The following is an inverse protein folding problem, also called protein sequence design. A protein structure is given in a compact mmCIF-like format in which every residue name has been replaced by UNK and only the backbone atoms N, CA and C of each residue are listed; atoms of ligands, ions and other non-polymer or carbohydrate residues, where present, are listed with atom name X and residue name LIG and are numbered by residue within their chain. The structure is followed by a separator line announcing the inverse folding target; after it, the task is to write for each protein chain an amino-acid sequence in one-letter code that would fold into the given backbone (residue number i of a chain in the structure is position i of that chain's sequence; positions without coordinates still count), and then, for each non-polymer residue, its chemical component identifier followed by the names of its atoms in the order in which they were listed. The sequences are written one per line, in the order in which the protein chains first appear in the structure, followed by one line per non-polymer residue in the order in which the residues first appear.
data_IF_368910274086
#
_entry.id   IF_368910274086
#
_cell.length_a   1.000
_cell.length_b   1.000
_cell.length_c   1.000
_cell.angle_alpha   90.00
_cell.angle_beta   90.00
_cell.angle_gamma   90.00
#
_symmetry.space_group_name_H-M   'P 1'
#
loop_
_entity.id
_entity.type
_entity.pdbx_description
1 polymer ?
#
# COMPACT_ATOMS: atom_id res chain seq x y z
N UNK A 1 -49.90 -70.90 -45.48
CA UNK A 1 -48.99 -71.99 -45.55
C UNK A 1 -47.72 -70.58 -44.80
N UNK A 2 -47.61 -71.30 -44.01
CA UNK A 2 -45.82 -70.71 -43.18
C UNK A 2 -44.75 -70.78 -44.23
N UNK A 3 -44.32 -69.77 -44.06
CA UNK A 3 -42.90 -69.82 -44.12
C UNK A 3 -42.15 -69.09 -42.99
N UNK A 4 -40.97 -70.05 -42.47
CA UNK A 4 -40.04 -69.61 -41.57
C UNK A 4 -38.56 -68.79 -42.18
N UNK A 5 -37.89 -68.53 -41.71
CA UNK A 5 -36.81 -68.08 -41.75
C UNK A 5 -36.54 -66.17 -41.08
N UNK A 6 -35.69 -65.74 -40.34
CA UNK A 6 -34.33 -66.41 -39.53
C UNK A 6 -34.25 -65.47 -38.38
N UNK A 7 -32.85 -66.51 -37.66
CA UNK A 7 -32.40 -65.47 -36.47
C UNK A 7 -31.84 -64.42 -36.72
N UNK A 8 -31.39 -63.04 -35.84
CA UNK A 8 -30.37 -62.71 -35.22
C UNK A 8 -30.21 -62.11 -33.58
N UNK A 9 -29.60 -62.79 -33.27
CA UNK A 9 -28.75 -62.34 -31.68
C UNK A 9 -28.60 -60.90 -31.73
N UNK A 10 -28.85 -59.82 -30.66
CA UNK A 10 -28.07 -59.21 -30.55
C UNK A 10 -28.73 -58.35 -29.30
N UNK A 11 -27.95 -58.51 -27.87
CA UNK A 11 -26.62 -58.35 -27.31
C UNK A 11 -26.32 -56.92 -27.70
N UNK A 12 -26.00 -56.40 -26.09
CA UNK A 12 -25.31 -55.15 -26.20
C UNK A 12 -26.17 -53.51 -25.86
N UNK A 13 -25.76 -53.50 -24.53
CA UNK A 13 -25.18 -52.07 -24.16
C UNK A 13 -26.32 -50.67 -23.68
N UNK A 14 -26.59 -50.78 -22.23
CA UNK A 14 -26.81 -49.54 -21.46
C UNK A 14 -25.70 -48.93 -21.35
N UNK A 15 -25.48 -47.50 -22.17
CA UNK A 15 -24.80 -46.39 -22.31
C UNK A 15 -25.15 -45.73 -21.40
N UNK A 16 -24.46 -45.86 -19.96
CA UNK A 16 -24.96 -45.20 -18.88
C UNK A 16 -24.16 -43.76 -19.09
N UNK A 17 -24.80 -42.60 -20.18
CA UNK A 17 -24.11 -41.35 -20.12
C UNK A 17 -24.00 -40.95 -18.82
N UNK A 18 -22.53 -41.08 -18.05
CA UNK A 18 -22.36 -39.97 -16.54
C UNK A 18 -21.64 -38.63 -17.70
N UNK A 19 -22.95 -37.94 -17.86
CA UNK A 19 -22.31 -36.40 -17.92
C UNK A 19 -21.52 -36.07 -16.44
N UNK A 20 -20.24 -36.10 -16.78
CA UNK A 20 -19.27 -35.25 -15.93
C UNK A 20 -19.60 -33.97 -16.12
N UNK A 21 -20.66 -33.52 -15.38
CA UNK A 21 -20.40 -31.93 -14.93
C UNK A 21 -19.18 -31.26 -14.11
N UNK A 22 -18.12 -31.42 -14.88
CA UNK A 22 -17.07 -31.03 -14.36
C UNK A 22 -16.99 -29.44 -14.47
N UNK A 23 -17.90 -29.00 -13.23
CA UNK A 23 -17.40 -27.90 -12.42
C UNK A 23 -15.93 -27.93 -12.43
N UNK A 24 -15.33 -27.13 -13.33
CA UNK A 24 -14.31 -26.41 -12.93
C UNK A 24 -14.33 -25.22 -12.08
N UNK A 25 -13.99 -25.79 -10.61
CA UNK A 25 -13.86 -25.14 -9.43
C UNK A 25 -12.90 -23.66 -9.81
N UNK A 26 -12.78 -22.71 -10.42
CA UNK A 26 -11.77 -21.49 -10.43
C UNK A 26 -10.75 -21.42 -9.13
N UNK A 27 -9.79 -22.87 -9.18
CA UNK A 27 -8.63 -22.87 -8.44
C UNK A 27 -7.68 -21.90 -8.39
N UNK A 28 -8.32 -20.76 -8.41
CA UNK A 28 -7.34 -19.54 -8.35
C UNK A 28 -7.57 -18.37 -7.69
N UNK A 29 -7.62 -18.18 -6.29
CA UNK A 29 -7.97 -17.39 -5.73
C UNK A 29 -6.71 -15.82 -6.28
N UNK A 30 -7.11 -15.19 -7.05
CA UNK A 30 -6.59 -14.14 -7.96
C UNK A 30 -6.94 -13.29 -6.17
N UNK A 31 -5.00 -13.18 -5.53
CA UNK A 31 -5.64 -12.04 -4.57
C UNK A 31 -5.87 -10.53 -5.28
N UNK A 32 -7.39 -10.59 -4.61
CA UNK A 32 -7.49 -8.91 -4.92
C UNK A 32 -6.86 -8.40 -3.74
N UNK A 33 -6.73 -6.76 -4.49
CA UNK A 33 -6.70 -5.71 -3.73
C UNK A 33 -7.61 -5.46 -2.24
N UNK A 34 -7.16 -4.59 -1.61
CA UNK A 34 -8.09 -4.38 -0.52
C UNK A 34 -9.66 -3.81 -1.03
N UNK A 35 -9.48 -3.05 -2.11
CA UNK A 35 -10.79 -2.75 -2.94
C UNK A 35 -11.86 -4.02 -3.54
N UNK A 36 -11.69 -5.23 -3.66
CA UNK A 36 -11.85 -6.30 -4.25
C UNK A 36 -11.93 -6.56 -5.54
N UNK A 37 -10.73 -5.93 -6.29
CA UNK A 37 -10.44 -5.64 -7.66
C UNK A 37 -9.02 -5.94 -7.93
N UNK A 38 -8.80 -7.01 -9.16
CA UNK A 38 -7.83 -7.88 -9.09
C UNK A 38 -6.47 -6.78 -9.01
N UNK A 39 -5.47 -7.49 -8.37
CA UNK A 39 -4.19 -6.37 -8.40
C UNK A 39 -3.47 -6.65 -10.62
N UNK A 40 -3.04 -5.53 -10.69
CA UNK A 40 -2.45 -5.79 -12.12
C UNK A 40 -1.30 -5.98 -12.26
N UNK A 41 -0.33 -5.92 -11.07
CA UNK A 41 1.14 -6.18 -11.39
C UNK A 41 1.72 -7.78 -11.12
N UNK A 42 2.41 -8.10 -10.91
CA UNK A 42 3.23 -9.59 -10.41
C UNK A 42 3.65 -9.23 -8.85
N UNK A 43 3.57 -9.93 -7.83
CA UNK A 43 4.00 -10.54 -6.65
C UNK A 43 5.52 -9.56 -6.52
N UNK A 44 5.39 -8.85 -5.44
CA UNK A 44 6.60 -8.12 -5.31
C UNK A 44 7.36 -8.84 -3.65
N UNK A 45 8.13 -9.00 -3.77
CA UNK A 45 9.30 -9.25 -2.25
C UNK A 45 9.68 -8.30 -1.64
N UNK A 46 9.43 -8.56 -0.49
CA UNK A 46 9.77 -7.65 0.75
C UNK A 46 10.26 -8.84 1.83
N UNK A 47 11.48 -7.93 2.72
CA UNK A 47 11.70 -8.60 3.72
C UNK A 47 10.79 -8.47 4.85
N UNK A 48 10.65 -8.94 6.31
CA UNK A 48 10.21 -8.85 7.08
C UNK A 48 10.80 -8.16 7.83
N UNK A 49 12.21 -7.83 8.03
CA UNK A 49 12.94 -6.96 8.48
C UNK A 49 12.08 -5.50 8.78
N UNK A 50 11.76 -5.35 7.35
CA UNK A 50 11.54 -3.97 7.64
C UNK A 50 10.42 -3.26 8.50
N UNK A 51 10.04 -4.25 9.29
CA UNK A 51 9.00 -4.16 10.62
C UNK A 51 10.01 -3.84 11.64
N UNK A 52 11.48 -4.36 11.79
CA UNK A 52 12.88 -3.45 12.95
C UNK A 52 12.69 -2.65 12.77
N UNK A 53 11.82 -1.62 12.71
CA UNK A 53 11.82 -0.10 12.89
C UNK A 53 12.35 0.77 14.40
N UNK A 54 12.02 -0.28 14.98
CA UNK A 54 12.61 0.38 16.70
C UNK A 54 14.00 -0.03 16.94
N UNK A 55 14.83 -0.43 16.60
CA UNK A 55 16.34 -0.48 16.47
C UNK A 55 16.69 0.82 15.53
N UNK A 56 16.28 1.44 14.74
CA UNK A 56 16.52 2.90 14.02
C UNK A 56 16.17 3.87 14.85
N UNK A 57 17.48 5.05 15.12
CA UNK A 57 16.92 6.45 15.77
C UNK A 57 15.56 7.07 15.39
N UNK A 58 15.08 7.22 16.53
CA UNK A 58 13.94 8.80 16.11
C UNK A 58 14.82 9.98 15.34
N UNK A 59 14.64 10.34 14.24
CA UNK A 59 15.10 11.89 13.93
C UNK A 59 14.01 12.87 14.03
N UNK A 60 14.39 13.88 14.42
CA UNK A 60 13.89 15.27 14.74
C UNK A 60 14.04 15.70 12.75
N UNK A 61 13.00 15.99 12.22
CA UNK A 61 12.91 16.43 10.91
C UNK A 61 12.31 18.30 11.19
N UNK A 62 13.00 19.16 9.98
CA UNK A 62 12.62 20.39 9.99
C UNK A 62 11.37 20.43 9.19
N UNK A 63 10.00 20.65 10.40
CA UNK A 63 8.84 21.12 9.62
C UNK A 63 7.72 19.89 8.80
N UNK A 64 8.36 18.92 9.37
CA UNK A 64 7.54 17.08 9.05
C UNK A 64 7.81 16.40 10.48
N UNK A 65 6.92 15.62 10.48
CA UNK A 65 7.18 14.14 11.29
C UNK A 65 6.82 13.00 10.76
N UNK A 66 7.74 12.14 10.56
CA UNK A 66 7.89 10.64 10.15
C UNK A 66 8.12 9.60 11.35
N UNK A 67 8.08 8.30 10.67
CA UNK A 67 8.56 6.94 11.12
C UNK A 67 9.84 6.63 10.10
N UNK A 68 11.31 6.57 10.76
CA UNK A 68 12.09 6.45 9.76
C UNK A 68 11.86 4.32 9.84
N UNK A 69 12.97 4.48 8.53
CA UNK A 69 12.64 2.89 8.39
C UNK A 69 13.95 2.64 8.12
N UNK A 70 14.64 0.94 7.68
CA UNK A 70 15.72 0.90 7.39
C UNK A 70 15.87 0.59 4.95
N UNK A 71 16.35 1.74 4.53
CA UNK A 71 15.87 1.66 3.40
C UNK A 71 16.61 0.50 2.67
N UNK A 72 17.23 -0.05 3.16
CA UNK A 72 18.12 -1.12 2.55
C UNK A 72 17.12 -2.30 2.87
N UNK A 73 15.72 -2.09 3.06
CA UNK A 73 14.97 -3.22 2.73
C UNK A 73 13.77 -3.02 1.81
N UNK A 74 13.85 -1.42 1.35
CA UNK A 74 12.91 -0.91 0.20
C UNK A 74 13.97 -0.76 -0.64
N UNK A 75 15.39 -0.47 -1.10
CA UNK A 75 16.08 -0.46 -2.32
C UNK A 75 15.88 -2.08 -2.85
N UNK A 76 15.84 -2.92 -2.36
CA UNK A 76 16.14 -3.93 -3.44
C UNK A 76 14.46 -4.22 -4.40
N UNK A 77 13.56 -3.73 -3.96
CA UNK A 77 12.18 -3.27 -4.74
C UNK A 77 12.59 -2.23 -6.05
N UNK A 78 13.65 -0.71 -5.15
CA UNK A 78 13.39 0.44 -5.90
C UNK A 78 14.27 -0.31 -7.28
N UNK A 79 15.37 -1.31 -6.81
CA UNK A 79 16.29 -1.42 -8.39
C UNK A 79 16.06 -2.57 -9.20
N UNK A 80 15.10 -3.17 -8.81
CA UNK A 80 14.03 -4.07 -9.39
C UNK A 80 13.10 -2.96 -10.14
N UNK A 81 12.39 -2.04 -9.87
CA UNK A 81 10.95 -0.88 -10.44
C UNK A 81 12.65 -0.53 -11.72
N UNK A 82 13.51 0.19 -11.04
CA UNK A 82 13.97 1.26 -12.02
C UNK A 82 15.18 -0.16 -13.52
N UNK A 83 14.84 -1.45 -13.38
CA UNK A 83 15.20 -2.04 -14.40
C UNK A 83 14.32 -2.48 -15.27
N UNK A 84 13.32 -0.83 -15.58
CA UNK A 84 12.30 -0.65 -16.75
C UNK A 84 12.36 0.88 -17.17
N UNK A 85 11.47 0.37 -18.30
CA UNK A 85 11.98 1.38 -19.46
C UNK A 85 12.07 2.63 -19.33
N UNK A 86 12.02 2.98 -18.22
CA UNK A 86 12.34 4.80 -17.86
C UNK A 86 13.15 4.60 -16.57
N UNK A 87 14.43 5.45 -15.94
CA UNK A 87 14.59 5.57 -15.38
C UNK A 87 13.91 6.38 -13.91
N UNK A 88 13.71 5.77 -12.75
CA UNK A 88 13.22 5.76 -11.79
C UNK A 88 14.31 6.49 -10.20
N UNK A 89 14.33 7.66 -10.17
CA UNK A 89 14.92 7.82 -8.88
C UNK A 89 14.23 7.19 -7.63
N UNK A 90 15.32 7.12 -6.44
CA UNK A 90 15.08 7.14 -5.62
C UNK A 90 15.56 8.08 -4.04
N UNK A 91 14.50 8.25 -2.62
CA UNK A 91 15.78 9.28 -2.08
C UNK A 91 16.54 8.45 -1.19
N UNK A 92 17.22 6.92 -1.66
CA UNK A 92 18.55 6.62 -0.62
C UNK A 92 17.69 6.73 0.58
N UNK A 93 16.50 6.90 1.42
CA UNK A 93 15.75 6.72 2.71
C UNK A 93 14.58 6.39 2.80
N UNK A 94 14.03 6.23 3.71
CA UNK A 94 12.39 5.60 3.75
C UNK A 94 12.00 5.65 4.83
N UNK A 95 10.97 6.16 5.00
CA UNK A 95 10.16 6.78 6.10
C UNK A 95 8.34 6.83 5.80
N UNK A 96 8.16 6.76 6.85
CA UNK A 96 6.15 6.56 6.84
C UNK A 96 5.65 7.67 7.15
N UNK A 97 5.61 8.94 6.62
CA UNK A 97 5.10 10.54 7.15
C UNK A 97 4.05 10.61 8.00
N UNK A 98 3.68 11.16 9.22
CA UNK A 98 2.61 11.14 10.14
C UNK A 98 2.40 12.45 10.44
N UNK A 99 2.96 13.26 10.15
CA UNK A 99 2.31 14.88 9.68
C UNK A 99 3.36 15.33 8.48
N UNK A 100 2.93 15.93 6.96
CA UNK A 100 3.55 16.45 6.03
C UNK A 100 4.03 17.93 6.26
N UNK A 101 4.92 18.33 5.61
CA UNK A 101 5.05 19.85 5.70
C UNK A 101 3.76 21.13 5.51
N UNK A 102 2.54 20.82 4.52
CA UNK A 102 1.39 21.42 4.71
C UNK A 102 0.64 21.42 6.19
N UNK A 103 0.47 20.58 6.67
CA UNK A 103 0.07 19.72 7.62
C UNK A 103 0.62 20.56 8.88
N UNK A 104 2.03 20.71 8.44
CA UNK A 104 2.56 21.46 9.88
C UNK A 104 2.78 22.93 9.84
N UNK A 105 2.48 23.37 8.65
CA UNK A 105 2.62 24.74 8.34
C UNK A 105 0.72 25.44 9.00
N UNK A 106 -0.20 24.66 8.74
CA UNK A 106 -1.59 24.94 9.25
C UNK A 106 -1.38 24.32 11.11
N UNK A 107 -0.65 23.86 11.54
CA UNK A 107 -0.42 23.34 13.08
C UNK A 107 0.07 24.59 13.60
N UNK A 108 1.34 25.01 13.23
CA UNK A 108 1.92 26.06 13.58
C UNK A 108 1.42 27.53 13.59
N UNK A 109 0.11 27.61 12.96
CA UNK A 109 -0.78 28.72 12.86
C UNK A 109 -1.65 29.17 13.68
N UNK A 110 -1.62 27.74 14.78
CA UNK A 110 -2.17 27.86 15.59
C UNK A 110 -0.86 27.68 17.30
N UNK A 111 0.46 28.34 17.45
CA UNK A 111 1.08 27.91 17.64
C UNK A 111 1.57 26.58 18.45
N UNK A 112 0.88 25.41 17.90
CA UNK A 112 1.81 24.11 17.84
C UNK A 112 2.93 23.93 17.05
N UNK A 113 3.93 23.48 18.04
CA UNK A 113 5.70 23.69 17.89
C UNK A 113 6.12 22.24 17.09
N UNK A 114 6.90 22.09 16.61
CA UNK A 114 7.67 21.22 15.90
C UNK A 114 7.96 20.29 17.21
N UNK A 115 8.92 20.85 18.36
CA UNK A 115 9.07 20.01 19.71
C UNK A 115 7.77 19.39 20.37
N UNK A 116 6.84 19.96 20.58
CA UNK A 116 5.35 19.56 21.28
C UNK A 116 5.19 18.11 20.28
N UNK A 117 5.16 18.35 18.99
CA UNK A 117 5.20 17.19 17.78
C UNK A 117 6.15 15.99 17.89
N UNK A 118 7.25 16.26 18.32
CA UNK A 118 8.05 15.56 18.86
C UNK A 118 8.08 14.65 20.00
N UNK A 119 7.70 15.44 20.85
CA UNK A 119 7.36 15.16 22.23
C UNK A 119 6.34 13.82 22.25
N UNK A 120 5.31 14.44 21.61
CA UNK A 120 3.83 13.38 21.18
C UNK A 120 4.43 12.18 20.40
N UNK A 121 5.47 12.15 19.55
CA UNK A 121 5.64 11.23 18.61
C UNK A 121 6.71 10.05 19.89
N UNK A 122 7.48 10.88 20.55
CA UNK A 122 8.13 10.23 21.80
C UNK A 122 7.63 9.41 22.54
N UNK A 123 6.60 10.25 22.96
CA UNK A 123 5.63 9.12 23.97
C UNK A 123 5.14 8.45 23.36
N UNK A 124 4.30 8.68 22.27
CA UNK A 124 3.67 7.24 21.51
C UNK A 124 4.82 6.31 21.10
N UNK A 125 6.14 6.06 21.56
CA UNK A 125 7.19 5.60 20.81
C UNK A 125 7.24 5.16 19.17
N UNK A 126 6.95 6.29 18.56
CA UNK A 126 6.69 6.62 16.87
C UNK A 126 7.90 5.17 16.42
N UNK A 127 9.29 5.08 16.56
CA UNK A 127 9.91 3.66 15.53
C UNK A 127 9.15 2.77 16.46
N UNK A 128 8.97 2.60 17.30
CA UNK A 128 8.09 0.91 18.31
C UNK A 128 6.62 1.29 17.15
N UNK A 129 6.02 1.88 16.31
CA UNK A 129 5.04 1.74 15.96
C UNK A 129 4.79 0.76 15.11
N UNK A 130 3.65 -0.12 15.29
CA UNK A 130 3.21 -1.30 14.59
C UNK A 130 2.53 -0.82 13.07
N UNK A 131 2.69 -1.57 12.34
CA UNK A 131 2.57 -0.95 10.61
C UNK A 131 2.28 -2.36 10.04
N UNK A 132 1.59 -2.32 9.02
CA UNK A 132 1.16 -3.33 8.25
C UNK A 132 1.52 -2.78 6.43
N UNK A 133 2.46 -3.37 5.98
CA UNK A 133 2.61 -3.51 4.09
C UNK A 133 1.24 -4.14 4.25
N UNK A 134 0.80 -3.54 2.52
CA UNK A 134 -0.60 -3.72 2.31
C UNK A 134 -0.29 -4.25 0.70
N UNK A 135 0.41 -2.96 0.39
CA UNK A 135 0.54 -3.63 -1.14
C UNK A 135 1.81 -3.06 -1.45
N UNK A 136 2.63 -3.14 -3.17
CA UNK A 136 3.23 -1.87 -3.89
C UNK A 136 2.24 -1.26 -4.61
N UNK A 137 1.87 0.18 -4.32
CA UNK A 137 1.19 1.00 -5.37
C UNK A 137 1.98 1.51 -6.47
N UNK A 138 0.96 1.66 -6.91
CA UNK A 138 1.48 2.58 -8.55
C UNK A 138 0.42 3.71 -8.88
N UNK A 139 0.89 4.96 -9.20
CA UNK A 139 0.97 6.23 -9.44
C UNK A 139 1.54 6.26 -11.38
N UNK A 140 0.48 6.61 -12.06
CA UNK A 140 1.09 6.43 -13.27
C UNK A 140 0.23 7.87 -13.93
N UNK A 141 0.43 9.34 -14.12
CA UNK A 141 -0.65 10.25 -14.39
C UNK A 141 0.76 11.17 -15.31
N UNK A 142 -0.35 11.97 -16.21
CA UNK A 142 0.00 12.48 -17.29
C UNK A 142 -0.30 14.05 -16.32
N UNK A 143 0.37 15.16 -16.14
CA UNK A 143 0.46 16.23 -15.52
C UNK A 143 1.17 17.24 -16.67
N UNK A 144 0.56 18.35 -17.19
CA UNK A 144 1.11 19.20 -18.24
C UNK A 144 2.07 18.25 -19.49
N UNK A 145 1.47 17.68 -20.15
CA UNK A 145 2.42 16.37 -20.57
C UNK A 145 3.32 15.51 -20.21
N UNK A 146 3.84 15.59 -19.13
CA UNK A 146 4.78 14.94 -18.57
C UNK A 146 4.04 13.68 -17.97
N UNK A 147 4.76 11.90 -17.67
CA UNK A 147 4.53 11.54 -16.99
C UNK A 147 5.13 11.20 -15.79
N UNK A 148 4.28 11.03 -15.23
CA UNK A 148 4.74 10.72 -13.48
C UNK A 148 4.28 9.62 -12.82
N UNK A 149 5.73 8.71 -12.71
CA UNK A 149 4.87 7.06 -12.51
C UNK A 149 6.09 7.13 -10.99
N UNK A 150 5.25 7.23 -9.63
CA UNK A 150 5.45 6.87 -8.52
C UNK A 150 4.78 5.47 -8.31
N UNK A 151 6.09 5.04 -7.35
CA UNK A 151 5.82 3.53 -6.55
C UNK A 151 6.32 3.68 -4.86
N UNK A 152 5.12 3.32 -4.31
CA UNK A 152 4.99 3.25 -3.25
C UNK A 152 4.82 2.45 -2.15
N UNK A 153 5.27 1.63 -1.47
CA UNK A 153 4.30 1.03 -0.26
C UNK A 153 2.95 1.08 0.61
N UNK A 154 2.27 0.86 0.23
CA UNK A 154 1.33 1.26 0.85
C UNK A 154 0.68 0.53 2.38
N UNK A 155 0.64 1.62 3.19
CA UNK A 155 0.55 1.32 4.72
C UNK A 155 -0.64 1.15 5.35
N UNK A 156 -0.76 0.44 6.40
CA UNK A 156 -1.69 0.90 7.20
C UNK A 156 -0.92 0.95 8.99
N UNK A 157 -1.21 1.96 9.47
CA UNK A 157 -1.04 2.07 11.32
C UNK A 157 -2.05 2.46 12.02
N UNK A 158 -2.26 2.11 12.73
CA UNK A 158 -3.20 2.24 13.85
C UNK A 158 -2.31 2.77 15.53
N UNK A 159 -1.29 2.90 15.54
CA UNK A 159 -0.12 3.42 16.19
C UNK A 159 0.39 4.67 15.94
N UNK A 160 0.70 4.87 14.59
CA UNK A 160 0.52 5.98 13.74
C UNK A 160 -0.93 6.97 13.38
N UNK A 161 -1.48 6.83 13.48
CA UNK A 161 -2.62 7.14 13.32
C UNK A 161 -3.13 8.06 14.68
N UNK A 162 -2.63 6.87 15.70
CA UNK A 162 -2.83 7.64 17.22
C UNK A 162 -2.01 8.83 17.34
N UNK A 163 -1.06 8.82 16.99
CA UNK A 163 -0.01 10.11 16.79
C UNK A 163 -0.46 11.02 16.14
N UNK A 164 -1.18 11.02 15.40
CA UNK A 164 -1.98 12.23 14.42
C UNK A 164 -3.10 12.66 15.71
N UNK A 165 -4.11 11.71 15.90
CA UNK A 165 -4.61 12.00 16.69
C UNK A 165 -4.59 12.83 17.73
N UNK A 166 -3.31 12.24 18.47
CA UNK A 166 -3.12 13.27 19.61
C UNK A 166 -2.47 15.08 19.47
N UNK A 167 -1.61 15.04 18.39
CA UNK A 167 -1.20 16.06 17.81
C UNK A 167 -3.00 16.72 17.92
N UNK A 168 -3.45 16.69 17.04
CA UNK A 168 -5.14 16.81 16.75
C UNK A 168 -6.06 17.58 18.29
N UNK A 169 -5.95 16.76 18.57
CA UNK A 169 -5.93 17.20 20.55
C UNK A 169 -5.33 18.42 20.69
N UNK A 170 -3.88 18.33 20.92
CA UNK A 170 -2.85 19.81 20.80
C UNK A 170 -3.42 20.66 20.04
N UNK A 171 -3.62 20.80 18.98
CA UNK A 171 -3.73 21.71 18.15
C UNK A 171 -5.12 22.14 18.23
N UNK A 172 -6.65 21.52 18.59
CA UNK A 172 -7.50 22.21 18.77
C UNK A 172 -7.32 22.74 20.57
N UNK A 173 -6.73 22.24 21.42
CA UNK A 173 -6.57 22.86 23.05
C UNK A 173 -6.02 24.29 22.75
N UNK A 174 -5.38 24.24 21.48
CA UNK A 174 -4.57 25.61 21.31
C UNK A 174 -5.50 26.81 20.42
N UNK A 175 -6.58 26.16 20.00
CA UNK A 175 -7.94 27.11 19.51
C UNK A 175 -7.74 27.00 18.35
N UNK A 176 -6.88 25.96 17.39
CA UNK A 176 -6.77 25.48 15.97
C UNK A 176 -8.22 25.15 15.31
N UNK A 177 -8.45 25.26 13.79
CA UNK A 177 -9.66 25.24 13.44
C UNK A 177 -9.94 23.67 12.98
N UNK A 178 -10.00 22.77 14.24
CA UNK A 178 -10.44 21.80 13.82
C UNK A 178 -10.98 21.25 12.18
N UNK A 179 -11.59 22.01 11.90
CA UNK A 179 -12.25 21.97 10.17
C UNK A 179 -10.94 21.51 9.36
N UNK A 180 -9.39 22.35 9.44
CA UNK A 180 -8.52 22.32 8.91
C UNK A 180 -7.92 21.11 8.82
N UNK A 181 -8.02 20.39 10.08
CA UNK A 181 -6.86 18.99 10.63
C UNK A 181 -7.73 18.34 10.56
N UNK A 182 -7.71 17.18 9.84
CA UNK A 182 -8.42 15.71 9.61
C UNK A 182 -7.24 15.06 10.10
N UNK A 183 -7.22 14.33 11.58
CA UNK A 183 -5.86 13.12 11.85
C UNK A 183 -6.64 11.87 11.00
N UNK A 184 -7.54 11.79 10.18
CA UNK A 184 -8.27 10.57 10.05
C UNK A 184 -8.37 10.00 8.86
N UNK A 185 -8.23 11.42 8.21
CA UNK A 185 -7.69 11.59 6.27
C UNK A 185 -6.15 11.52 6.67
N UNK A 186 -5.72 10.02 6.29
CA UNK A 186 -4.32 9.59 6.27
C UNK A 186 -4.63 8.78 5.66
N UNK A 187 -3.27 8.50 4.89
CA UNK A 187 -3.29 7.73 3.72
C UNK A 187 -1.69 7.02 3.66
N UNK A 188 -1.06 6.70 4.80
CA UNK A 188 0.49 6.51 4.74
C UNK A 188 0.91 5.46 3.89
N UNK A 189 2.23 6.04 3.62
CA UNK A 189 3.07 4.89 2.51
C UNK A 189 4.38 4.75 2.45
N UNK A 190 5.10 4.59 2.00
CA UNK A 190 6.58 4.60 2.41
C UNK A 190 6.93 4.57 0.35
N UNK A 191 7.39 5.89 -0.06
CA UNK A 191 7.80 6.15 -1.13
C UNK A 191 9.21 5.15 -1.40
N UNK A 192 8.89 4.69 -2.07
CA UNK A 192 10.40 3.60 -3.39
C UNK A 192 10.92 4.41 -4.67
N UNK A 193 10.03 4.84 -5.13
CA UNK A 193 10.74 5.35 -6.22
C UNK A 193 9.83 5.98 -7.37
N UNK A 194 10.32 6.63 -8.05
CA UNK A 194 9.58 8.00 -8.83
C UNK A 194 10.43 8.25 -10.02
N UNK A 195 9.47 8.25 -10.96
CA UNK A 195 10.20 9.04 -12.21
C UNK A 195 10.92 10.63 -12.47
N UNK A 196 10.18 11.75 -11.95
CA UNK A 196 9.93 12.68 -11.53
C UNK A 196 10.52 13.48 -10.42
N UNK A 197 9.01 13.37 -9.86
CA UNK A 197 9.14 14.35 -8.60
C UNK A 197 8.21 12.83 -7.64
N UNK A 198 8.09 12.88 -6.46
CA UNK A 198 7.17 12.76 -5.67
C UNK A 198 5.51 13.40 -5.90
N UNK A 199 4.45 12.73 -6.32
CA UNK A 199 3.24 13.26 -6.59
C UNK A 199 2.70 13.92 -5.53
N UNK A 200 1.90 14.90 -5.09
CA UNK A 200 0.91 14.86 -3.95
C UNK A 200 -0.92 15.23 -4.19
N UNK A 201 -1.21 14.84 -3.34
CA UNK A 201 -2.67 15.13 -3.47
C UNK A 201 -3.04 16.18 -4.04
N UNK A 202 -2.59 17.56 -3.90
CA UNK A 202 -2.77 18.17 -4.73
C UNK A 202 -2.96 18.43 -6.23
N UNK A 203 -2.42 17.31 -6.66
CA UNK A 203 -2.08 16.71 -8.25
C UNK A 203 -2.96 15.96 -8.70
N UNK A 204 -4.13 15.91 -7.69
CA UNK A 204 -5.41 15.14 -8.17
C UNK A 204 -5.56 13.58 -7.95
N UNK A 205 -4.50 13.39 -7.50
CA UNK A 205 -4.04 12.09 -7.32
C UNK A 205 -4.06 11.28 -5.54
N UNK A 206 -5.06 10.34 -5.38
CA UNK A 206 -5.64 9.58 -4.46
C UNK A 206 -4.77 8.58 -4.18
N UNK A 207 -3.92 8.64 -2.64
CA UNK A 207 -2.88 7.92 -2.59
C UNK A 207 -2.87 6.75 -1.51
N UNK A 208 -4.41 5.90 -1.60
CA UNK A 208 -4.58 4.98 -0.69
C UNK A 208 -4.52 3.48 -1.52
N UNK A 209 -5.39 3.07 -1.31
CA UNK A 209 -5.74 1.36 -1.39
C UNK A 209 -6.34 1.29 -2.73
N UNK A 210 -6.92 2.28 -3.64
CA UNK A 210 -7.03 2.46 -4.93
C UNK A 210 -5.75 2.47 -5.48
N UNK A 211 -5.00 3.12 -5.04
CA UNK A 211 -3.74 2.81 -5.89
C UNK A 211 -2.69 1.25 -6.00
N UNK A 212 -3.14 0.38 -5.49
CA UNK A 212 -2.72 -0.92 -5.11
C UNK A 212 -2.35 -1.81 -6.51
N UNK A 213 -1.28 -1.90 -6.51
CA UNK A 213 -0.74 -2.29 -8.28
C UNK A 213 -0.26 -4.04 -8.49
N UNK A 214 0.65 -4.28 -6.96
CA UNK A 214 1.10 -5.18 -7.08
C UNK A 214 1.22 -5.85 -5.26
N UNK A 215 0.74 -7.29 -5.29
CA UNK A 215 0.38 -8.19 -3.79
C UNK A 215 1.89 -7.91 -3.44
N UNK A 216 2.56 -7.92 -2.16
CA UNK A 216 3.55 -8.62 -1.73
C UNK A 216 3.19 -9.48 -0.97
N UNK A 217 4.99 -10.34 -1.51
CA UNK A 217 5.76 -11.52 -0.79
C UNK A 217 6.45 -11.43 0.52
N UNK A 218 6.06 -11.83 1.01
CA UNK A 218 6.71 -11.47 2.46
C UNK A 218 8.20 -12.45 2.37
N UNK A 219 9.40 -12.28 2.54
CA UNK A 219 10.71 -13.29 2.64
C UNK A 219 11.29 -13.34 4.14
N UNK A 220 11.76 -13.55 4.91
CA UNK A 220 12.68 -13.71 5.81
C UNK A 220 14.12 -13.02 6.01
#
# INVERSE_FOLDING_TARGET
MVNLVAFALTCFSCILVFCDLGYAFPNGKHKQTPLGVPYQGSPVTLSRRIYHSSSIPFKKNDGWLGMNLDYKYVEPIANKLNSTEQPLFNRGESHITVVTPPEFNLLANAGVTLDEINNIARQHKIQASRFRVVCLGREDVKVDNEQYIVYQLIVDSRDLLNIRRAIFRLYASKGGNTALFNPDNYNPHITVAFSVNDLFEANGVSKGYNVCYSPIHFVH
#
